data_IF_566587388523
#
_entry.id   IF_566587388523
#
_cell.length_a   1.000
_cell.length_b   1.000
_cell.length_c   1.000
_cell.angle_alpha   90.00
_cell.angle_beta   90.00
_cell.angle_gamma   90.00
#
_symmetry.space_group_name_H-M   'P 1'
#
loop_
_entity.id
_entity.type
_entity.pdbx_description
1 polymer ?
#
# COMPACT_ATOMS: atom_id res chain seq x y z
N UNK A 1 1.60 -19.36 0.14
CA UNK A 1 0.78 -18.27 -0.32
C UNK A 1 0.33 -17.11 1.20
N UNK A 2 0.64 -16.53 0.63
CA UNK A 2 0.05 -15.04 1.66
C UNK A 2 -0.93 -15.19 1.53
N UNK A 3 -2.12 -14.76 2.75
CA UNK A 3 -3.44 -14.74 2.89
C UNK A 3 -3.66 -13.29 3.36
N UNK A 4 -4.28 -12.71 3.07
CA UNK A 4 -5.17 -11.56 3.62
C UNK A 4 -5.43 -11.95 5.25
N UNK A 5 -4.64 -10.51 6.28
CA UNK A 5 -5.61 -10.86 7.65
C UNK A 5 -6.87 -10.03 7.18
N UNK A 6 -7.57 -9.72 6.61
CA UNK A 6 -9.04 -9.19 7.23
C UNK A 6 -9.44 -9.75 6.49
N UNK A 7 -10.73 -10.65 6.82
CA UNK A 7 -11.71 -11.60 6.28
C UNK A 7 -12.52 -10.85 5.16
N UNK A 8 -13.41 -11.33 4.17
CA UNK A 8 -14.06 -10.76 3.04
C UNK A 8 -15.41 -9.92 4.54
N UNK A 9 -16.09 -9.12 3.76
CA UNK A 9 -17.50 -8.94 4.84
C UNK A 9 -18.37 -9.38 4.23
N UNK A 10 -18.96 -10.26 5.18
CA UNK A 10 -20.37 -10.81 4.60
C UNK A 10 -21.75 -10.61 5.60
N UNK A 11 -21.36 -9.36 5.92
CA UNK A 11 -22.65 -8.97 6.54
C UNK A 11 -23.42 -7.79 6.25
N UNK A 12 -24.58 -7.83 6.55
CA UNK A 12 -25.70 -7.35 6.11
C UNK A 12 -25.73 -5.43 5.56
N UNK A 13 -24.56 -4.80 6.49
CA UNK A 13 -24.35 -3.04 5.76
C UNK A 13 -23.92 -3.07 4.57
N UNK A 14 -24.11 -1.34 4.54
CA UNK A 14 -23.20 -1.21 2.99
C UNK A 14 -21.50 -1.42 3.27
N UNK A 15 -21.22 -2.12 1.63
CA UNK A 15 -19.50 -2.65 1.99
C UNK A 15 -19.27 -1.83 0.58
N UNK A 16 -17.69 -2.07 0.54
CA UNK A 16 -17.00 -2.00 -0.44
C UNK A 16 -16.89 -3.11 -1.33
N UNK A 17 -17.34 -3.35 -2.51
CA UNK A 17 -16.54 -4.40 -3.61
C UNK A 17 -14.96 -4.37 -4.14
N UNK A 18 -14.05 -5.06 -3.91
CA UNK A 18 -12.59 -4.57 -4.20
C UNK A 18 -12.66 -5.41 -5.86
N UNK A 19 -12.74 -5.26 -6.83
CA UNK A 19 -11.90 -6.14 -8.25
C UNK A 19 -10.41 -5.26 -8.32
N UNK A 20 -9.93 -7.08 -8.42
CA UNK A 20 -8.51 -6.60 -8.26
C UNK A 20 -8.32 -8.25 -8.90
N UNK A 21 -6.79 -7.83 -9.42
CA UNK A 21 -6.46 -9.46 -10.17
C UNK A 21 -5.54 -10.16 -8.94
N UNK A 22 -5.92 -11.49 -9.25
CA UNK A 22 -5.40 -12.53 -7.83
C UNK A 22 -3.67 -12.63 -8.02
N UNK A 23 -2.80 -12.30 -9.03
CA UNK A 23 -1.81 -12.32 -8.91
C UNK A 23 -1.21 -10.97 -8.53
N UNK A 24 -2.15 -10.23 -8.05
CA UNK A 24 -1.01 -8.84 -7.27
C UNK A 24 -1.25 -8.68 -6.24
N UNK A 25 -1.78 -9.91 -5.02
CA UNK A 25 -2.39 -10.33 -4.33
C UNK A 25 -1.19 -9.51 -3.15
N UNK A 26 0.44 -9.54 -3.77
CA UNK A 26 1.00 -9.34 -2.60
C UNK A 26 0.79 -7.65 -2.42
N UNK A 27 0.83 -6.59 -3.54
CA UNK A 27 0.53 -5.08 -3.58
C UNK A 27 -1.16 -5.43 -2.98
N UNK A 28 -1.70 -5.32 -3.31
CA UNK A 28 -3.31 -5.54 -2.50
C UNK A 28 -3.96 -5.43 -1.34
N UNK A 29 -3.47 -6.26 -0.89
CA UNK A 29 -3.58 -7.09 0.35
C UNK A 29 -3.27 -6.16 1.39
N UNK A 30 -2.06 -5.28 1.41
CA UNK A 30 -1.82 -4.14 2.30
C UNK A 30 -2.47 -2.94 2.37
N UNK A 31 -3.34 -2.45 1.27
CA UNK A 31 -4.42 -1.84 0.89
C UNK A 31 -5.70 -2.02 1.69
N UNK A 32 -5.83 -3.48 1.39
CA UNK A 32 -7.38 -4.28 1.90
C UNK A 32 -7.14 -4.39 3.03
N UNK A 33 -5.92 -4.36 3.68
CA UNK A 33 -5.77 -4.87 5.39
C UNK A 33 -5.51 -3.36 6.11
N UNK A 34 -5.21 -2.36 5.29
CA UNK A 34 -5.02 -0.81 5.99
C UNK A 34 -6.47 -0.85 5.89
N UNK A 35 -7.32 -0.42 5.06
CA UNK A 35 -8.82 0.17 4.68
C UNK A 35 -9.79 -0.59 5.70
N UNK A 36 -9.25 -2.01 6.08
CA UNK A 36 -10.59 -2.49 6.70
C UNK A 36 -10.05 -2.55 8.35
N UNK A 37 -8.40 -2.66 8.55
CA UNK A 37 -8.14 -1.91 10.13
C UNK A 37 -8.94 -0.16 9.94
N UNK A 38 -8.83 0.44 9.27
CA UNK A 38 -9.55 1.95 9.51
C UNK A 38 -11.20 2.00 9.35
N UNK A 39 -11.93 0.86 9.23
CA UNK A 39 -12.99 0.72 9.82
C UNK A 39 -13.98 0.49 8.51
N UNK A 40 -13.47 0.77 7.48
CA UNK A 40 -14.45 -0.07 6.14
C UNK A 40 -14.58 -1.55 6.05
N UNK A 41 -15.81 -1.51 5.95
CA UNK A 41 -16.23 -2.86 5.56
C UNK A 41 -16.00 -3.51 3.62
N UNK A 42 -14.98 -4.65 3.59
CA UNK A 42 -14.30 -4.74 2.52
C UNK A 42 -15.03 -5.98 2.50
N UNK A 43 -15.88 -6.26 0.57
CA UNK A 43 -15.57 -7.67 0.57
C UNK A 43 -15.06 -7.74 -1.19
N UNK A 44 -14.08 -8.55 -1.16
CA UNK A 44 -12.98 -9.28 -2.14
C UNK A 44 -13.14 -10.88 -2.43
N UNK A 45 -12.58 -11.14 -3.40
CA UNK A 45 -12.56 -12.51 -3.72
C UNK A 45 -11.34 -13.27 -3.55
N UNK A 46 -11.18 -14.10 -2.37
CA UNK A 46 -9.68 -14.62 -1.98
C UNK A 46 -9.00 -15.86 -2.85
N UNK A 47 -10.00 -15.85 -3.79
CA UNK A 47 -9.83 -17.42 -4.37
C UNK A 47 -10.99 -18.13 -3.97
N UNK A 48 -12.12 -18.51 -4.48
CA UNK A 48 -12.91 -18.87 -4.00
C UNK A 48 -13.10 -20.75 -4.40
N UNK A 49 -13.88 -21.41 -3.74
CA UNK A 49 -13.39 -23.35 -3.74
C UNK A 49 -13.56 -23.42 -5.33
N UNK A 50 -12.38 -24.60 -5.80
CA UNK A 50 -13.40 -25.14 -7.12
C UNK A 50 -14.81 -25.86 -6.74
N UNK A 51 -15.80 -25.51 -7.72
CA UNK A 51 -17.09 -26.46 -7.36
C UNK A 51 -18.11 -25.51 -6.57
N UNK A 52 -17.83 -24.04 -6.81
CA UNK A 52 -19.12 -23.08 -6.73
C UNK A 52 -19.35 -21.83 -7.83
N UNK A 53 -20.85 -21.88 -8.19
CA UNK A 53 -21.06 -20.73 -9.73
C UNK A 53 -20.20 -19.42 -9.09
N UNK A 54 -19.34 -19.36 -9.45
CA UNK A 54 -18.15 -18.66 -8.93
C UNK A 54 -18.76 -16.93 -9.45
N UNK A 55 -19.14 -16.81 -10.75
CA UNK A 55 -19.73 -15.41 -11.69
C UNK A 55 -20.68 -15.14 -10.52
N UNK A 56 -22.24 -16.15 -10.58
CA UNK A 56 -23.21 -16.15 -9.85
C UNK A 56 -22.81 -15.05 -8.05
N UNK A 57 -21.44 -15.60 -7.96
CA UNK A 57 -21.34 -15.26 -6.05
C UNK A 57 -20.69 -13.88 -6.26
N UNK A 58 -20.07 -13.44 -7.34
CA UNK A 58 -19.11 -12.35 -7.57
C UNK A 58 -20.29 -11.01 -7.74
N UNK A 59 -21.31 -11.86 -9.27
CA UNK A 59 -22.27 -10.99 -9.35
C UNK A 59 -23.25 -10.49 -8.53
N UNK A 60 -23.49 -11.52 -7.51
CA UNK A 60 -24.52 -10.71 -6.39
C UNK A 60 -24.07 -9.82 -5.37
N UNK A 61 -22.41 -9.91 -5.39
CA UNK A 61 -21.55 -9.23 -4.24
C UNK A 61 -21.41 -8.02 -4.73
N UNK A 62 -21.19 -8.04 -6.43
CA UNK A 62 -21.33 -6.77 -6.85
C UNK A 62 -22.59 -6.23 -6.87
N UNK A 63 -23.54 -6.83 -6.79
CA UNK A 63 -25.29 -6.00 -7.06
C UNK A 63 -25.58 -5.39 -5.78
N UNK A 64 -24.81 -6.08 -4.72
CA UNK A 64 -25.32 -5.32 -3.09
C UNK A 64 -24.52 -4.41 -2.42
N UNK A 65 -23.33 -4.42 -3.13
CA UNK A 65 -22.33 -3.31 -2.94
C UNK A 65 -22.89 -1.75 -2.69
N UNK A 66 -22.38 -1.22 -1.90
CA UNK A 66 -23.04 0.01 -2.28
C UNK A 66 -21.66 0.76 -2.73
N UNK A 67 -20.51 0.40 -3.27
CA UNK A 67 -19.51 0.92 -3.93
C UNK A 67 -18.75 0.31 -4.61
N UNK A 68 -17.25 -0.20 -5.27
CA UNK A 68 -16.67 -0.75 -5.89
C UNK A 68 -15.69 0.14 -6.30
N UNK A 69 -14.37 -0.35 -5.89
CA UNK A 69 -13.14 -0.03 -6.48
C UNK A 69 -12.72 -1.33 -6.77
N UNK A 70 -12.23 -0.23 -8.55
CA UNK A 70 -11.18 -1.89 -9.17
C UNK A 70 -9.81 -0.90 -8.59
N UNK A 71 -8.97 -2.05 -8.62
CA UNK A 71 -7.79 -1.80 -8.60
C UNK A 71 -6.71 -2.53 -9.98
N UNK A 72 -5.69 -0.80 -10.48
CA UNK A 72 -5.99 -1.00 -11.61
C UNK A 72 -4.08 -1.20 -11.91
N UNK A 73 -3.88 -2.91 -12.25
CA UNK A 73 -2.47 -2.60 -12.50
C UNK A 73 -2.54 -3.36 -13.88
N UNK A 74 -1.26 -3.76 -14.59
CA UNK A 74 -0.93 -4.20 -15.87
C UNK A 74 -2.09 -6.14 -15.79
N UNK A 75 -1.50 -6.54 -14.96
CA UNK A 75 -2.27 -8.04 -14.44
C UNK A 75 -4.10 -7.45 -14.36
N UNK A 76 -4.96 -6.50 -14.00
CA UNK A 76 -5.59 -6.69 -13.51
C UNK A 76 -6.59 -6.14 -15.11
N UNK A 77 -5.97 -5.21 -16.08
CA UNK A 77 -6.21 -5.01 -17.40
C UNK A 77 -6.48 -5.78 -18.34
N UNK A 78 -5.65 -6.84 -18.08
CA UNK A 78 -5.53 -7.97 -19.23
C UNK A 78 -6.18 -9.17 -18.43
N UNK A 79 -6.95 -9.12 -17.26
CA UNK A 79 -8.08 -9.88 -16.46
C UNK A 79 -9.12 -10.16 -17.33
N UNK A 80 -9.44 -11.22 -17.68
CA UNK A 80 -11.02 -11.65 -18.18
C UNK A 80 -11.91 -11.11 -17.14
N UNK A 81 -11.91 -11.70 -15.79
CA UNK A 81 -12.36 -11.77 -15.19
C UNK A 81 -12.60 -10.33 -14.11
N UNK A 82 -11.45 -9.34 -13.82
CA UNK A 82 -11.36 -7.89 -13.54
C UNK A 82 -12.02 -7.10 -14.78
N UNK A 83 -11.67 -7.45 -15.90
CA UNK A 83 -13.10 -6.62 -16.97
C UNK A 83 -14.05 -6.88 -16.88
N UNK A 84 -14.78 -8.50 -16.66
CA UNK A 84 -15.66 -8.34 -16.30
C UNK A 84 -16.87 -7.95 -15.37
N UNK A 85 -16.14 -8.08 -14.26
CA UNK A 85 -16.47 -7.18 -12.91
C UNK A 85 -16.85 -5.48 -13.24
N UNK A 86 -15.62 -4.89 -14.02
CA UNK A 86 -15.80 -3.51 -13.82
C UNK A 86 -16.99 -3.26 -14.79
N UNK A 87 -17.48 -3.84 -15.69
CA UNK A 87 -18.45 -3.64 -16.38
C UNK A 87 -19.68 -3.98 -16.24
N UNK A 88 -20.05 -5.30 -15.03
CA UNK A 88 -21.12 -5.44 -14.44
C UNK A 88 -21.06 -4.33 -13.57
N UNK A 89 -20.31 -3.66 -12.66
CA UNK A 89 -19.94 -2.41 -11.58
C UNK A 89 -20.73 -1.41 -12.38
N UNK A 90 -20.14 -1.07 -13.88
CA UNK A 90 -20.78 0.29 -14.51
C UNK A 90 -22.10 0.11 -14.74
N UNK A 91 -22.44 -0.56 -15.64
CA UNK A 91 -23.54 -1.44 -15.94
C UNK A 91 -24.67 -1.22 -14.62
N UNK A 92 -24.64 -1.63 -13.44
CA UNK A 92 -25.11 -1.69 -12.89
C UNK A 92 -25.31 0.00 -11.92
N UNK A 93 -24.28 0.86 -12.39
CA UNK A 93 -23.90 2.29 -12.44
C UNK A 93 -23.69 2.55 -10.38
N UNK A 94 -22.73 1.85 -10.05
CA UNK A 94 -22.37 1.41 -8.83
C UNK A 94 -21.45 2.65 -8.66
N UNK A 95 -21.45 3.59 -7.41
CA UNK A 95 -20.25 4.23 -7.19
C UNK A 95 -19.13 3.61 -7.43
N UNK A 96 -18.45 4.15 -8.40
CA UNK A 96 -17.44 3.38 -8.94
C UNK A 96 -15.92 4.04 -8.31
N UNK A 97 -14.87 4.03 -8.41
CA UNK A 97 -13.06 4.18 -8.20
C UNK A 97 -12.40 3.46 -8.86
N UNK A 98 -12.27 4.47 -9.94
CA UNK A 98 -10.28 3.09 -10.39
C UNK A 98 -9.22 3.89 -9.60
N UNK A 99 -8.27 2.62 -9.45
CA UNK A 99 -7.01 3.31 -8.27
C UNK A 99 -6.35 2.13 -9.35
N UNK A 100 -5.39 3.43 -9.54
CA UNK A 100 -4.38 2.59 -10.24
C UNK A 100 -3.46 2.58 -9.62
N UNK A 101 -2.52 1.58 -8.85
CA UNK A 101 -1.84 0.75 -8.03
C UNK A 101 0.05 1.59 -9.13
N UNK A 102 0.21 1.26 -10.57
CA UNK A 102 0.89 1.18 -11.26
C UNK A 102 0.67 2.23 -12.64
N UNK A 103 1.48 2.69 -13.22
CA UNK A 103 1.20 3.51 -14.41
C UNK A 103 1.38 2.07 -15.68
N UNK A 104 -0.06 1.68 -16.16
CA UNK A 104 -0.57 0.96 -17.13
C UNK A 104 -0.80 1.70 -18.15
N UNK A 105 -1.01 1.45 -19.39
CA UNK A 105 -1.41 1.63 -20.95
C UNK A 105 -3.26 0.99 -21.44
N UNK A 106 -4.09 1.53 -21.07
CA UNK A 106 -5.27 1.23 -21.45
C UNK A 106 -5.51 1.03 -22.68
N UNK A 107 -6.19 -0.06 -23.27
CA UNK A 107 -6.60 -0.34 -24.26
C UNK A 107 -7.74 0.95 -24.92
N UNK A 108 -8.05 1.22 -26.15
CA UNK A 108 -9.27 2.07 -26.17
C UNK A 108 -10.31 1.89 -25.75
N UNK A 109 -10.62 0.68 -25.80
CA UNK A 109 -12.13 0.38 -24.87
C UNK A 109 -12.26 0.29 -23.57
N UNK A 110 -10.80 0.29 -23.26
CA UNK A 110 -11.03 0.49 -21.34
C UNK A 110 -10.95 2.12 -20.85
N UNK A 111 -10.61 2.98 -21.71
CA UNK A 111 -9.90 4.20 -21.77
C UNK A 111 -11.74 4.77 -22.24
N UNK A 112 -12.10 4.41 -22.60
CA UNK A 112 -13.61 4.78 -23.09
C UNK A 112 -14.57 4.07 -21.91
N UNK A 113 -14.44 3.10 -20.69
CA UNK A 113 -15.19 2.78 -20.23
C UNK A 113 -14.77 3.40 -18.45
N UNK A 114 -13.18 3.98 -18.08
CA UNK A 114 -13.01 4.49 -17.23
C UNK A 114 -12.66 6.17 -17.52
N UNK A 115 -13.20 6.59 -18.62
CA UNK A 115 -13.12 8.16 -18.77
C UNK A 115 -13.77 8.80 -18.04
N UNK A 116 -15.30 8.04 -17.27
CA UNK A 116 -16.55 8.92 -16.88
C UNK A 116 -16.49 8.55 -15.26
N UNK A 117 -14.98 7.77 -14.62
CA UNK A 117 -15.31 6.87 -13.36
C UNK A 117 -14.27 8.21 -12.55
N UNK A 118 -14.47 8.27 -11.42
CA UNK A 118 -13.15 8.86 -10.45
C UNK A 118 -11.89 8.17 -10.72
N UNK A 119 -10.77 8.88 -11.04
CA UNK A 119 -9.92 7.69 -10.73
C UNK A 119 -8.78 8.46 -9.99
N UNK A 120 -7.95 7.61 -9.11
CA UNK A 120 -7.07 7.93 -8.07
C UNK A 120 -5.59 7.06 -8.41
N UNK A 121 -4.68 7.77 -8.92
CA UNK A 121 -3.39 7.24 -9.15
C UNK A 121 -2.23 7.16 -8.20
N UNK A 122 -2.27 6.17 -7.46
CA UNK A 122 -1.48 6.33 -6.14
C UNK A 122 0.01 6.25 -6.37
N UNK A 123 0.52 5.81 -7.82
CA UNK A 123 1.72 6.48 -7.84
C UNK A 123 2.53 7.59 -8.10
N UNK A 124 1.09 8.55 -8.11
CA UNK A 124 1.32 10.01 -8.13
C UNK A 124 2.19 10.72 -6.95
N UNK A 125 1.63 9.80 -5.27
CA UNK A 125 1.71 10.62 -4.34
C UNK A 125 2.88 9.97 -3.77
N UNK A 126 3.28 11.46 -2.86
CA UNK A 126 4.75 11.44 -2.73
C UNK A 126 4.61 10.39 -1.11
N UNK A 127 3.55 10.12 -0.85
CA UNK A 127 3.33 9.60 0.28
C UNK A 127 1.81 8.14 0.72
N UNK A 128 1.97 7.27 1.25
CA UNK A 128 0.93 6.25 0.99
C UNK A 128 0.02 7.28 1.91
N UNK A 129 0.19 7.84 3.10
CA UNK A 129 -0.97 8.60 3.58
C UNK A 129 -1.61 9.75 2.98
N UNK A 130 -0.86 10.24 2.11
CA UNK A 130 -1.86 11.79 0.99
C UNK A 130 -2.53 10.46 0.40
N UNK A 131 -2.05 9.26 -0.50
CA UNK A 131 -2.98 8.36 -1.25
C UNK A 131 -4.48 7.93 -0.56
N UNK A 132 -4.32 7.85 0.68
CA UNK A 132 -4.96 7.14 1.70
C UNK A 132 -5.93 8.47 2.05
N UNK A 133 -5.64 9.52 2.28
CA UNK A 133 -6.42 10.58 2.35
C UNK A 133 -6.98 10.70 1.42
N UNK A 134 -6.70 11.00 -0.11
CA UNK A 134 -7.33 10.93 -1.39
C UNK A 134 -7.98 10.02 -1.31
N UNK A 135 -7.92 8.71 -0.94
CA UNK A 135 -9.18 7.61 -1.15
C UNK A 135 -10.28 7.90 -0.10
N UNK A 136 -10.06 8.60 0.91
CA UNK A 136 -10.89 8.20 1.99
C UNK A 136 -11.96 9.41 2.08
N UNK A 137 -11.35 10.64 0.55
CA UNK A 137 -12.10 11.84 0.45
C UNK A 137 -13.68 11.28 0.04
N UNK A 138 -13.30 10.39 -0.56
CA UNK A 138 -14.47 9.96 -1.49
C UNK A 138 -16.04 9.69 -0.73
N UNK A 139 -17.02 10.65 -0.93
CA UNK A 139 -18.39 10.33 -0.32
C UNK A 139 -18.78 9.28 -0.58
N UNK A 140 -18.50 8.26 -1.54
CA UNK A 140 -18.94 7.31 -1.85
C UNK A 140 -18.78 5.87 -0.54
N UNK A 141 -17.79 5.94 -0.34
CA UNK A 141 -17.04 5.37 0.65
C UNK A 141 -17.43 5.60 2.02
N UNK A 142 -17.51 6.63 2.85
CA UNK A 142 -18.15 6.84 3.77
C UNK A 142 -19.35 6.35 4.05
N UNK A 143 -20.51 5.56 3.67
CA UNK A 143 -21.52 4.92 4.09
C UNK A 143 -20.87 3.77 4.25
N UNK A 144 -19.98 2.69 3.82
CA UNK A 144 -19.19 1.67 4.00
C UNK A 144 -18.36 1.42 5.54
N UNK A 145 -17.94 3.11 6.04
CA UNK A 145 -17.49 2.96 7.44
C UNK A 145 -18.51 2.20 8.58
N UNK A 146 -17.43 1.33 9.28
CA UNK A 146 -18.21 0.87 10.30
C UNK A 146 -18.50 1.81 11.54
N UNK A 147 -19.05 1.35 12.77
CA UNK A 147 -18.61 2.23 13.76
C UNK A 147 -16.97 1.11 14.35
N UNK A 148 -15.99 1.79 14.24
CA UNK A 148 -14.86 0.98 14.45
C UNK A 148 -14.71 0.79 15.81
N UNK A 149 -14.83 -0.93 15.78
CA UNK A 149 -14.53 -1.46 17.29
C UNK A 149 -12.83 -1.02 17.99
N UNK A 150 -12.77 -0.11 17.28
CA UNK A 150 -11.40 1.13 18.33
C UNK A 150 -11.99 2.44 18.79
N UNK A 151 -12.85 2.26 18.93
CA UNK A 151 -14.13 3.35 19.66
C UNK A 151 -14.13 2.75 20.84
N UNK A 152 -13.58 2.06 21.36
CA UNK A 152 -13.82 1.46 22.76
C UNK A 152 -12.52 0.88 23.21
N UNK A 153 -11.74 0.62 22.90
CA UNK A 153 -10.47 0.12 22.89
C UNK A 153 -8.89 1.07 22.91
N UNK A 154 -8.91 1.85 23.94
CA UNK A 154 -7.39 2.45 23.88
C UNK A 154 -7.17 3.70 22.98
N UNK A 155 -8.18 4.85 22.99
CA UNK A 155 -7.88 6.04 22.76
C UNK A 155 -6.24 6.50 23.13
N UNK A 156 -5.91 5.83 24.29
CA UNK A 156 -4.66 5.96 25.08
C UNK A 156 -3.56 5.39 24.78
N UNK A 157 -4.07 4.01 23.44
CA UNK A 157 -3.28 3.42 23.10
C UNK A 157 -2.50 4.05 21.60
N UNK A 158 -3.25 4.98 20.61
CA UNK A 158 -2.91 5.55 19.90
C UNK A 158 -1.95 6.41 19.09
N UNK A 159 -1.48 7.19 20.73
CA UNK A 159 -0.67 8.56 20.58
C UNK A 159 0.92 8.51 21.03
N UNK A 160 1.12 7.06 20.98
CA UNK A 160 2.54 6.66 20.89
C UNK A 160 3.19 6.58 19.39
N UNK A 161 3.32 7.61 19.31
CA UNK A 161 4.07 7.91 18.28
C UNK A 161 5.43 7.18 18.12
N UNK A 162 5.93 6.83 17.60
CA UNK A 162 7.21 5.92 17.78
C UNK A 162 8.28 7.25 16.58
N UNK A 163 9.43 7.20 17.43
CA UNK A 163 10.60 7.86 16.98
C UNK A 163 11.35 7.06 16.37
N UNK A 164 11.72 7.32 14.81
CA UNK A 164 13.00 6.54 14.01
C UNK A 164 14.21 7.35 14.17
N UNK A 165 15.17 5.88 14.34
CA UNK A 165 16.64 7.21 14.04
C UNK A 165 17.13 5.94 13.39
N UNK A 166 18.42 6.42 12.65
CA UNK A 166 19.40 5.11 11.87
C UNK A 166 20.72 5.65 12.92
N UNK A 167 21.27 5.43 13.43
CA UNK A 167 22.28 5.34 14.57
C UNK A 167 23.63 4.84 13.26
N UNK A 168 24.92 5.06 13.39
CA UNK A 168 26.62 5.00 13.45
C UNK A 168 26.91 4.16 14.53
N UNK A 169 28.19 3.33 14.15
CA UNK A 169 28.91 2.93 15.00
C UNK A 169 29.75 4.21 15.88
N UNK A 170 29.82 5.48 15.46
CA UNK A 170 30.75 6.54 15.67
C UNK A 170 29.48 7.44 16.59
N UNK A 171 28.40 6.69 17.39
CA UNK A 171 27.63 7.55 17.90
C UNK A 171 26.42 8.36 17.03
N UNK A 172 27.02 8.98 15.84
CA UNK A 172 25.63 9.47 14.90
C UNK A 172 24.51 9.25 15.05
N UNK A 173 23.39 10.10 15.35
CA UNK A 173 21.78 9.33 15.19
C UNK A 173 21.02 10.42 13.66
N UNK A 174 20.70 9.52 13.66
CA UNK A 174 19.90 10.14 12.01
C UNK A 174 18.62 9.80 12.79
N UNK A 175 17.51 11.41 12.81
CA UNK A 175 16.34 11.22 12.60
C UNK A 175 15.46 11.20 11.38
N UNK A 176 14.86 9.90 11.42
CA UNK A 176 13.99 9.92 9.93
C UNK A 176 12.85 10.89 10.32
N UNK A 177 12.61 11.95 9.84
CA UNK A 177 11.37 13.25 10.23
C UNK A 177 10.64 13.00 9.09
N UNK A 178 10.38 12.81 8.14
CA UNK A 178 9.08 12.28 6.87
C UNK A 178 8.91 10.91 7.18
N UNK A 179 7.57 10.91 6.43
CA UNK A 179 7.16 9.85 6.16
C UNK A 179 7.85 8.98 4.72
N UNK A 180 8.30 9.74 4.29
CA UNK A 180 9.51 9.29 3.62
C UNK A 180 11.03 9.95 2.90
N UNK A 181 12.01 8.90 3.60
CA UNK A 181 13.27 9.70 3.97
C UNK A 181 14.15 9.53 3.62
N UNK A 182 14.72 9.67 2.30
CA UNK A 182 15.61 9.62 0.71
C UNK A 182 17.16 9.50 1.95
N UNK A 183 17.65 8.39 1.43
CA UNK A 183 19.61 8.41 1.54
C UNK A 183 20.12 8.10 0.17
N UNK A 184 21.34 8.70 0.32
CA UNK A 184 22.11 8.58 -0.91
C UNK A 184 23.26 9.55 -1.19
N UNK A 185 24.08 9.78 -1.73
CA UNK A 185 25.47 10.33 -2.21
C UNK A 185 25.07 11.51 -2.43
N UNK A 186 23.74 12.20 -3.49
CA UNK A 186 23.66 13.46 -3.52
C UNK A 186 22.49 14.06 -2.73
N UNK A 187 23.39 15.05 -2.40
CA UNK A 187 22.81 16.52 -1.40
C UNK A 187 21.80 16.90 -1.59
N UNK A 188 21.12 17.07 -2.96
CA UNK A 188 20.15 17.90 -3.40
C UNK A 188 19.09 16.87 -3.34
N UNK A 189 19.29 15.73 -3.77
CA UNK A 189 17.92 14.76 -3.50
C UNK A 189 17.89 13.78 -2.51
N UNK A 190 18.44 13.78 -1.19
CA UNK A 190 17.89 13.39 -0.57
C UNK A 190 18.24 14.04 0.80
N UNK A 191 17.65 13.47 1.49
CA UNK A 191 17.17 14.38 3.24
C UNK A 191 18.25 13.81 4.22
N UNK A 192 19.21 12.52 4.24
CA UNK A 192 20.20 12.80 4.53
C UNK A 192 21.30 12.24 3.32
N UNK A 193 22.40 12.55 3.54
CA UNK A 193 23.56 12.56 2.07
C UNK A 193 25.34 12.03 2.48
N UNK A 194 25.66 10.82 2.60
CA UNK A 194 26.79 10.24 2.45
C UNK A 194 27.49 10.99 1.15
N UNK A 195 28.04 12.48 1.46
CA UNK A 195 28.46 13.12 0.18
C UNK A 195 30.01 12.21 -0.13
N UNK A 196 30.55 12.52 -0.56
CA UNK A 196 32.06 11.70 -1.15
C UNK A 196 32.09 10.06 -1.13
N UNK A 197 31.28 9.37 -0.90
CA UNK A 197 30.82 7.82 -0.71
C UNK A 197 30.62 7.22 -1.93
N UNK A 198 31.75 6.83 -3.28
CA UNK A 198 31.65 6.49 -4.22
C UNK A 198 30.31 4.57 -4.43
N UNK A 199 30.44 4.52 -3.36
CA UNK A 199 29.84 3.35 -3.17
C UNK A 199 28.30 3.25 -2.73
N UNK A 200 27.53 4.88 -2.44
CA UNK A 200 26.18 4.80 -2.32
C UNK A 200 25.83 5.63 -4.11
N UNK A 201 24.78 4.91 -4.31
CA UNK A 201 23.99 5.71 -5.75
C UNK A 201 23.47 6.93 -4.88
N UNK A 202 23.27 7.59 -6.41
CA UNK A 202 22.67 9.46 -5.97
C UNK A 202 21.67 9.44 -5.11
N UNK A 203 20.26 8.39 -5.02
CA UNK A 203 19.71 8.15 -4.03
C UNK A 203 19.69 6.43 -4.03
N UNK A 204 20.35 6.16 -2.77
CA UNK A 204 20.55 4.36 -2.50
C UNK A 204 19.17 3.50 -2.37
N UNK A 205 18.62 4.36 -0.82
CA UNK A 205 17.61 3.87 -0.34
C UNK A 205 16.51 4.98 0.13
N UNK A 206 15.43 4.38 0.41
CA UNK A 206 14.26 5.49 0.61
C UNK A 206 13.66 4.29 2.01
N UNK A 207 13.40 5.37 3.36
CA UNK A 207 12.87 4.76 4.66
C UNK A 207 11.03 5.47 3.89
N UNK A 208 10.12 4.68 4.76
CA UNK A 208 8.61 4.74 4.44
C UNK A 208 8.48 4.63 5.94
N UNK A 209 7.83 4.96 6.95
CA UNK A 209 7.05 5.34 8.10
C UNK A 209 5.55 5.03 7.71
N UNK A 210 4.86 4.10 7.90
CA UNK A 210 3.34 3.43 8.02
C UNK A 210 3.14 3.53 9.66
N UNK A 211 1.76 4.30 9.19
CA UNK A 211 1.05 4.48 10.68
C UNK A 211 1.85 5.40 11.67
N UNK A 212 3.13 5.92 11.72
CA UNK A 212 3.96 6.18 12.72
C UNK A 212 4.30 5.63 13.63
N UNK A 213 4.02 4.20 13.65
CA UNK A 213 4.59 2.87 14.43
C UNK A 213 5.68 1.73 13.44
N UNK A 214 5.30 1.64 12.14
CA UNK A 214 5.97 1.04 10.87
C UNK A 214 7.01 1.21 10.22
N UNK A 215 8.57 0.82 10.45
CA UNK A 215 9.62 1.27 9.82
C UNK A 215 9.94 0.37 8.44
N UNK A 216 9.89 0.83 7.32
CA UNK A 216 10.18 0.16 5.86
C UNK A 216 11.51 0.42 5.40
N UNK A 217 11.95 -0.33 5.08
CA UNK A 217 13.35 0.47 3.78
C UNK A 217 12.89 -0.39 2.25
N UNK A 218 13.29 0.68 1.29
CA UNK A 218 13.05 0.28 -0.07
C UNK A 218 14.27 0.88 -0.40
N UNK A 219 15.37 -0.51 -1.42
CA UNK A 219 16.39 -0.73 -2.19
C UNK A 219 16.01 0.24 -3.76
N UNK A 220 16.18 1.59 -3.74
CA UNK A 220 16.09 2.46 -5.29
C UNK A 220 16.75 1.83 -6.72
N UNK A 221 17.13 0.80 -6.41
CA UNK A 221 17.63 -0.12 -7.89
C UNK A 221 19.08 0.63 -7.83
N UNK A 222 19.82 0.23 -6.43
CA UNK A 222 21.19 0.87 -6.49
C UNK A 222 22.01 -0.44 -6.60
N UNK A 223 23.15 0.63 -7.24
CA UNK A 223 24.37 -0.04 -7.70
C UNK A 223 24.79 -1.25 -6.90
N UNK A 224 25.03 -1.00 -5.51
CA UNK A 224 26.17 -1.96 -4.49
C UNK A 224 24.99 -2.55 -3.71
N UNK A 225 23.59 -2.74 -4.16
CA UNK A 225 22.41 -2.83 -2.97
C UNK A 225 22.30 -2.46 -1.23
N UNK A 226 20.99 -2.89 -0.76
CA UNK A 226 21.18 -2.85 0.37
C UNK A 226 20.35 -3.97 0.75
N UNK A 227 20.96 -4.14 1.92
CA UNK A 227 22.00 -5.44 3.15
C UNK A 227 20.66 -5.34 4.25
N UNK A 228 19.99 -6.43 4.93
CA UNK A 228 19.62 -6.23 6.17
C UNK A 228 19.95 -7.35 6.74
N UNK A 229 20.45 -7.33 7.83
CA UNK A 229 20.99 -8.12 8.61
C UNK A 229 22.01 -9.17 8.03
N UNK A 230 22.84 -8.36 6.88
CA UNK A 230 23.50 -9.19 5.99
C UNK A 230 23.36 -9.96 4.78
N UNK A 231 21.72 -9.66 4.38
CA UNK A 231 21.19 -10.35 3.27
C UNK A 231 20.78 -9.34 2.38
N UNK A 232 20.73 -9.32 1.12
CA UNK A 232 20.39 -8.18 -0.07
C UNK A 232 19.18 -8.41 0.01
N UNK A 233 18.09 -7.35 0.47
CA UNK A 233 16.70 -7.15 0.04
C UNK A 233 16.43 -6.70 -1.60
N UNK A 234 15.40 -7.48 -1.77
CA UNK A 234 14.94 -7.62 -3.62
C UNK A 234 14.82 -5.49 -3.77
N UNK A 235 15.59 -5.49 -4.70
CA UNK A 235 15.41 -3.64 -5.45
C UNK A 235 13.60 -3.91 -5.43
N UNK A 236 12.95 -2.32 -5.29
CA UNK A 236 11.87 -1.83 -5.62
C UNK A 236 10.69 -2.91 -4.57
N UNK A 237 11.30 -2.86 -3.56
CA UNK A 237 10.43 -4.22 -2.50
C UNK A 237 10.53 -3.39 -1.14
N UNK A 238 9.37 -2.68 -0.65
CA UNK A 238 9.34 -2.32 0.74
C UNK A 238 9.36 -3.92 1.79
N UNK A 239 11.04 -3.16 2.44
CA UNK A 239 11.24 -4.91 3.66
C UNK A 239 11.04 -4.06 5.20
N UNK A 240 10.45 -4.98 5.80
CA UNK A 240 9.96 -3.86 7.15
C UNK A 240 11.81 -3.94 8.05
N UNK A 241 11.70 -2.86 8.99
CA UNK A 241 12.99 -2.77 9.86
C UNK A 241 12.31 -3.14 10.99
N UNK A 242 12.94 -3.52 11.62
CA UNK A 242 12.94 -3.63 13.24
C UNK A 242 14.13 -3.05 14.20
N UNK A 243 13.71 -2.33 15.93
CA UNK A 243 14.42 -1.96 16.48
C UNK A 243 15.94 -2.99 16.49
N UNK A 244 16.92 -2.55 16.30
CA UNK A 244 18.49 -3.30 16.30
C UNK A 244 18.68 -3.60 14.87
N UNK A 245 18.02 -3.78 13.78
CA UNK A 245 18.40 -4.51 12.52
C UNK A 245 19.43 -3.59 12.01
N UNK A 246 20.51 -3.95 11.50
CA UNK A 246 22.26 -3.40 10.94
C UNK A 246 21.49 -3.04 9.35
N UNK A 247 21.35 -1.84 8.95
CA UNK A 247 21.31 -1.56 7.36
C UNK A 247 22.33 -1.13 6.82
N UNK A 248 23.15 -2.18 5.60
CA UNK A 248 24.13 -2.02 5.49
C UNK A 248 24.28 -1.19 3.94
N UNK A 249 24.40 -0.25 3.18
CA UNK A 249 24.12 0.61 2.08
C UNK A 249 25.61 0.70 1.76
N UNK A 250 26.24 0.32 0.81
CA UNK A 250 27.15 -0.26 0.28
C UNK A 250 28.59 -0.29 0.96
N UNK A 251 29.43 1.07 1.69
CA UNK A 251 30.17 0.64 2.53
C UNK A 251 29.58 1.00 4.00
N UNK A 252 28.92 1.37 3.62
CA UNK A 252 27.98 2.35 4.95
C UNK A 252 27.36 1.24 5.75
N UNK A 253 27.24 1.43 7.37
CA UNK A 253 26.48 0.85 8.15
C UNK A 253 25.54 1.38 9.02
N UNK A 254 24.41 0.89 9.02
CA UNK A 254 23.63 1.84 10.09
C UNK A 254 22.89 0.76 11.19
N UNK A 255 22.30 1.00 12.31
CA UNK A 255 21.23 0.49 13.08
C UNK A 255 20.14 1.29 13.04
N UNK A 256 18.97 0.42 13.43
CA UNK A 256 17.97 0.84 13.37
C UNK A 256 17.68 0.71 14.95
N UNK A 257 16.83 2.01 14.82
CA UNK A 257 16.36 2.70 16.87
C UNK A 257 15.37 3.24 16.58
N UNK A 258 14.34 2.30 17.59
CA UNK A 258 13.00 2.87 17.14
C UNK A 258 12.59 2.85 18.68
N UNK A 259 11.82 4.06 19.13
CA UNK A 259 11.39 4.73 20.61
C UNK A 259 10.66 4.85 20.53
N UNK A 260 9.48 4.03 21.55
CA UNK A 260 8.23 4.67 21.57
C UNK A 260 8.55 6.34 22.49
N UNK A 261 7.38 6.88 22.31
CA UNK A 261 6.95 8.02 23.07
C UNK A 261 6.32 8.05 24.24
#
# INVERSE_FOLDING_TARGET
MKRCSASPYEGKEKYIFISYCHKDKEIVYPLIERMAKDGYRIWYDEGINPGTDWPEMIAEHLNKCSACIALITDNSINSHNCRKEINYALFKKKPFISVFLEKVTLSVGMEMQLATTQAIFKYTYDSYKDFLEKLYQSNELDSCKGESEISIIDKDKFDKKHKFYLSRKSGEKIEITKSQFKIGRKTELCDYSVSGNKTISRVHAILNIVDGQHLFIFDNNSLNKVFLNGKSIDPMVNTELHNGDEVRMGSERFYVVINEE
#
